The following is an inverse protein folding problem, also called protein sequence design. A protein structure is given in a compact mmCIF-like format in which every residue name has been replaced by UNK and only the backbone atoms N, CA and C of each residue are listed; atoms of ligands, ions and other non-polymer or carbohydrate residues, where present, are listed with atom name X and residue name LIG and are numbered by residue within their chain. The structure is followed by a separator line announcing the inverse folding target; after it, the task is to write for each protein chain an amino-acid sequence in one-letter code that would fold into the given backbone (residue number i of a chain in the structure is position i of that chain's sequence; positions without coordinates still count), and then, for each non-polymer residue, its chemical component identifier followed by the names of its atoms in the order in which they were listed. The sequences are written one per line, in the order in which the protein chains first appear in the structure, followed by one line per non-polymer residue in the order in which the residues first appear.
data_IF_568068396340
#
_entry.id   IF_568068396340
#
_cell.length_a   1.000
_cell.length_b   1.000
_cell.length_c   1.000
_cell.angle_alpha   90.00
_cell.angle_beta   90.00
_cell.angle_gamma   90.00
#
_symmetry.space_group_name_H-M   'P 1'
#
loop_
_entity.id
_entity.type
_entity.pdbx_description
1 polymer ?
#
# COMPACT_ATOMS: atom_id res chain seq x y z
N UNK A 1 28.84 -33.53 -46.72
CA UNK A 1 29.89 -33.00 -46.00
C UNK A 1 30.11 -31.59 -45.85
N UNK A 2 29.59 -31.52 -44.50
CA UNK A 2 29.13 -29.85 -43.99
C UNK A 2 30.17 -29.54 -43.02
N UNK A 3 30.80 -28.97 -42.99
CA UNK A 3 31.75 -28.00 -42.07
C UNK A 3 31.30 -26.84 -42.01
N UNK A 4 31.27 -25.88 -41.32
CA UNK A 4 31.07 -26.42 -39.45
C UNK A 4 31.45 -24.71 -39.29
N UNK A 5 30.40 -24.19 -38.62
CA UNK A 5 30.34 -22.98 -37.88
C UNK A 5 30.37 -22.91 -36.52
N UNK A 6 31.38 -23.25 -35.70
CA UNK A 6 31.40 -22.74 -34.43
C UNK A 6 31.25 -22.21 -33.46
N UNK A 7 30.05 -22.16 -32.56
CA UNK A 7 29.91 -21.06 -31.56
C UNK A 7 31.17 -20.25 -31.04
N UNK A 8 31.18 -18.93 -31.07
CA UNK A 8 32.08 -18.47 -29.89
C UNK A 8 31.29 -17.98 -28.78
N UNK A 9 31.59 -19.14 -27.71
CA UNK A 9 30.78 -19.23 -26.45
C UNK A 9 32.10 -18.20 -25.44
N UNK A 10 31.90 -16.71 -25.60
CA UNK A 10 32.96 -16.01 -24.75
C UNK A 10 32.81 -16.46 -22.97
N UNK A 11 33.69 -17.22 -22.74
CA UNK A 11 34.16 -17.24 -21.50
C UNK A 11 34.27 -16.16 -20.55
N UNK A 12 33.30 -15.11 -20.30
CA UNK A 12 33.64 -14.34 -19.10
C UNK A 12 34.00 -14.86 -17.59
N UNK A 13 34.90 -15.10 -17.66
CA UNK A 13 36.10 -15.53 -16.31
C UNK A 13 35.78 -14.63 -15.00
N UNK A 14 34.50 -14.38 -14.88
CA UNK A 14 34.25 -13.30 -13.13
C UNK A 14 35.45 -14.18 -12.00
N UNK A 15 36.42 -13.68 -11.76
CA UNK A 15 36.96 -14.01 -10.60
C UNK A 15 36.23 -13.15 -8.88
N UNK A 16 35.09 -13.87 -9.07
CA UNK A 16 34.22 -13.86 -7.53
C UNK A 16 35.07 -13.87 -6.51
N UNK A 17 35.70 -12.91 -5.76
CA UNK A 17 36.02 -12.89 -4.44
C UNK A 17 34.34 -13.29 -3.64
N UNK A 18 34.00 -14.76 -2.80
CA UNK A 18 33.42 -14.50 -2.41
C UNK A 18 33.22 -13.68 -1.27
N UNK A 19 32.33 -12.98 -1.30
CA UNK A 19 31.96 -11.99 -0.56
C UNK A 19 30.52 -12.70 -0.16
N UNK A 20 30.61 -13.31 0.79
CA UNK A 20 29.51 -13.69 1.96
C UNK A 20 28.48 -12.79 2.18
N UNK A 21 27.73 -12.45 1.36
CA UNK A 21 26.57 -11.15 1.22
C UNK A 21 25.68 -11.51 2.50
N UNK A 22 25.68 -12.96 3.04
CA UNK A 22 24.53 -13.08 4.72
C UNK A 22 24.98 -14.44 4.80
N UNK A 23 25.62 -14.54 6.15
CA UNK A 23 25.58 -15.30 7.09
C UNK A 23 24.44 -16.52 7.26
N UNK A 24 24.55 -17.37 7.42
CA UNK A 24 23.99 -18.72 7.70
C UNK A 24 23.48 -18.16 9.70
N UNK A 25 23.30 -17.60 9.87
CA UNK A 25 23.18 -17.67 11.60
C UNK A 25 22.13 -18.61 11.89
N UNK A 26 22.40 -18.94 12.78
CA UNK A 26 20.87 -19.70 13.64
C UNK A 26 20.37 -18.92 13.92
N UNK A 27 18.70 -19.05 14.46
CA UNK A 27 18.06 -17.74 15.45
C UNK A 27 18.16 -17.94 16.48
N UNK A 28 18.41 -16.69 17.09
CA UNK A 28 18.87 -16.42 18.25
C UNK A 28 17.23 -15.88 19.11
N UNK A 29 17.37 -16.84 20.55
CA UNK A 29 16.64 -16.50 21.20
C UNK A 29 17.26 -15.01 22.21
N UNK A 30 16.45 -13.73 22.12
CA UNK A 30 17.30 -12.66 22.56
C UNK A 30 15.72 -12.44 23.43
N UNK A 31 16.01 -11.59 24.38
CA UNK A 31 15.14 -11.25 25.13
C UNK A 31 14.52 -9.55 24.95
N UNK A 32 13.79 -9.05 24.41
CA UNK A 32 13.34 -7.81 23.72
C UNK A 32 14.36 -6.53 24.77
N UNK A 33 14.95 -5.41 23.63
CA UNK A 33 15.81 -4.51 24.56
C UNK A 33 15.66 -3.87 25.40
N UNK A 34 14.05 -3.89 25.46
CA UNK A 34 12.99 -2.82 26.00
C UNK A 34 12.27 -3.71 27.47
N UNK A 35 12.88 -4.95 27.63
CA UNK A 35 12.65 -5.82 29.05
C UNK A 35 12.07 -5.20 30.16
N UNK A 36 11.58 -4.46 30.82
CA UNK A 36 11.26 -4.44 32.41
C UNK A 36 10.44 -4.23 33.23
N UNK A 37 10.64 -5.55 34.09
CA UNK A 37 9.85 -6.12 34.69
C UNK A 37 9.18 -5.29 36.10
N UNK A 38 9.95 -4.43 36.53
CA UNK A 38 9.75 -3.20 37.19
C UNK A 38 8.40 -2.69 36.84
N UNK A 39 8.78 -1.95 35.43
CA UNK A 39 7.97 -1.37 34.85
C UNK A 39 6.35 -1.77 34.35
N UNK A 40 7.06 -3.08 33.95
CA UNK A 40 5.47 -3.89 33.91
C UNK A 40 4.51 -4.50 35.13
N UNK A 41 4.87 -4.38 36.52
CA UNK A 41 4.29 -4.29 37.04
C UNK A 41 3.44 -3.22 37.57
N UNK A 42 4.15 -1.73 37.57
CA UNK A 42 3.96 -0.97 37.80
C UNK A 42 2.64 -0.40 36.89
N UNK A 43 2.63 -0.64 35.61
CA UNK A 43 1.82 -0.36 34.79
C UNK A 43 0.72 -1.73 34.65
N UNK A 44 0.69 -2.95 35.26
CA UNK A 44 -0.17 -3.46 35.17
C UNK A 44 -1.05 -3.61 36.89
N UNK A 45 -0.46 -3.07 37.70
CA UNK A 45 -1.49 -2.27 38.50
C UNK A 45 -2.21 -1.36 38.38
N UNK A 46 -1.78 0.14 37.77
CA UNK A 46 -2.42 0.88 37.73
C UNK A 46 -2.90 0.93 36.35
N UNK A 47 -3.33 -0.42 35.49
CA UNK A 47 -4.19 -0.36 34.00
C UNK A 47 -5.23 -1.42 34.78
N UNK A 48 -5.14 -1.91 36.11
CA UNK A 48 -5.87 -3.32 36.36
C UNK A 48 -5.98 -4.22 35.45
N UNK A 49 -4.70 -4.26 34.84
CA UNK A 49 -4.06 -5.39 33.44
C UNK A 49 -3.45 -6.77 33.76
N UNK A 50 -3.63 -7.58 32.87
CA UNK A 50 -2.34 -9.22 34.05
C UNK A 50 -1.22 -8.41 33.11
N UNK A 51 -0.09 -9.38 34.04
CA UNK A 51 1.48 -8.48 34.11
C UNK A 51 1.92 -8.73 32.43
N UNK A 52 1.37 -9.75 32.02
CA UNK A 52 2.11 -10.25 30.55
C UNK A 52 1.09 -9.46 29.39
N UNK A 53 0.46 -8.67 29.67
CA UNK A 53 0.00 -7.39 28.70
C UNK A 53 0.47 -6.15 28.91
N UNK A 54 0.71 -6.01 30.37
CA UNK A 54 1.69 -4.52 30.64
C UNK A 54 3.16 -5.04 30.39
N UNK A 55 3.79 -6.47 30.08
CA UNK A 55 4.86 -6.53 29.61
C UNK A 55 5.01 -6.55 28.28
N UNK A 56 3.71 -6.87 27.27
CA UNK A 56 3.44 -6.97 26.23
C UNK A 56 4.06 -4.91 25.97
N UNK A 57 3.12 -4.37 26.56
CA UNK A 57 2.80 -3.22 26.42
C UNK A 57 4.45 -1.98 26.43
N UNK A 58 4.96 -2.44 27.56
CA UNK A 58 6.43 -1.94 27.48
C UNK A 58 7.73 -2.38 26.75
N UNK A 59 7.53 -3.40 26.14
CA UNK A 59 8.09 -4.23 24.90
C UNK A 59 7.90 -2.89 23.76
N UNK A 60 6.26 -2.83 23.82
CA UNK A 60 6.40 -2.21 22.37
C UNK A 60 6.83 -0.14 22.71
N UNK A 61 7.19 -0.04 23.76
CA UNK A 61 7.45 1.38 24.61
C UNK A 61 6.65 1.96 25.13
N UNK A 62 5.44 1.16 25.17
CA UNK A 62 4.14 2.00 25.91
C UNK A 62 4.26 2.15 27.03
N UNK A 63 4.89 2.98 28.03
CA UNK A 63 5.10 2.75 29.36
C UNK A 63 4.42 3.29 30.65
N UNK A 64 3.53 4.38 29.61
CA UNK A 64 2.86 5.00 30.58
C UNK A 64 1.41 4.49 30.52
N UNK A 65 0.28 5.14 31.67
CA UNK A 65 -1.01 4.63 31.80
C UNK A 65 -1.41 5.50 30.73
N UNK A 66 -1.49 6.37 30.14
CA UNK A 66 -2.13 7.38 29.76
C UNK A 66 -1.86 7.02 27.95
N UNK A 67 -0.55 6.52 27.45
CA UNK A 67 -0.53 5.64 26.24
C UNK A 67 -0.61 4.69 26.41
N UNK A 68 -0.69 3.70 27.09
CA UNK A 68 -1.60 2.41 27.24
C UNK A 68 -3.26 2.34 26.93
N UNK A 69 -3.56 3.10 27.81
CA UNK A 69 -5.05 3.98 27.63
C UNK A 69 -5.48 3.90 25.84
N UNK A 70 -4.67 5.16 25.78
CA UNK A 70 -4.76 5.48 24.13
C UNK A 70 -4.37 4.41 23.17
N UNK A 71 -3.63 3.55 23.27
CA UNK A 71 -3.38 2.36 22.63
C UNK A 71 -4.48 1.50 22.78
N UNK A 72 -4.89 1.38 23.32
CA UNK A 72 -6.14 -0.28 24.16
C UNK A 72 -7.66 0.73 23.28
N UNK A 73 -7.74 1.59 24.28
CA UNK A 73 -9.21 2.56 23.86
C UNK A 73 -8.88 3.78 22.99
N UNK A 74 -8.36 3.76 21.67
CA UNK A 74 -8.09 5.14 21.14
C UNK A 74 -9.62 5.77 20.78
N UNK A 75 -9.83 6.66 20.81
CA UNK A 75 -11.12 7.45 20.21
C UNK A 75 -10.74 8.66 18.89
N UNK A 76 -11.31 9.05 18.31
CA UNK A 76 -11.33 9.99 17.55
C UNK A 76 -10.61 10.89 17.52
N UNK A 77 -10.86 11.72 18.65
CA UNK A 77 -10.17 12.68 19.20
C UNK A 77 -8.35 12.00 19.63
N UNK A 78 -8.44 11.33 19.63
CA UNK A 78 -6.88 10.85 19.47
C UNK A 78 -6.07 11.42 18.30
N UNK A 79 -6.51 11.37 17.06
CA UNK A 79 -5.70 11.88 15.80
C UNK A 79 -5.52 13.60 15.66
N UNK A 80 -4.68 13.53 15.18
CA UNK A 80 -4.18 15.15 14.97
C UNK A 80 -4.54 16.14 14.16
N UNK A 81 -4.87 17.28 14.33
CA UNK A 81 -5.22 18.18 13.27
C UNK A 81 -4.97 18.25 12.55
N UNK A 82 -5.78 18.11 11.03
CA UNK A 82 -4.66 18.09 9.56
C UNK A 82 -4.26 19.50 9.44
N UNK A 83 -4.70 20.58 9.66
CA UNK A 83 -4.14 21.84 9.13
C UNK A 83 -2.58 21.29 9.75
N UNK A 84 -1.73 21.05 10.44
CA UNK A 84 -0.38 20.90 10.41
C UNK A 84 0.25 19.68 9.23
N UNK A 85 -0.50 19.21 8.71
CA UNK A 85 0.18 19.01 7.29
C UNK A 85 0.41 20.15 5.76
N UNK A 86 2.04 20.02 5.69
CA UNK A 86 2.65 20.74 5.18
C UNK A 86 1.53 21.19 3.15
N UNK A 87 1.25 22.35 3.32
CA UNK A 87 0.23 22.39 1.74
C UNK A 87 -0.98 22.50 1.78
N UNK A 88 -1.94 21.74 3.06
CA UNK A 88 -2.69 21.00 2.99
C UNK A 88 -4.09 22.35 2.90
N UNK A 89 -3.79 23.42 3.39
CA UNK A 89 -4.73 24.45 3.23
C UNK A 89 -5.15 24.32 1.86
N UNK A 90 -3.92 24.75 0.68
CA UNK A 90 -3.57 25.02 -0.47
C UNK A 90 -4.15 23.90 -1.09
N UNK A 91 -4.15 22.82 -0.50
CA UNK A 91 -5.10 21.74 -1.66
C UNK A 91 -6.61 21.63 -1.27
N UNK A 92 -7.16 22.23 -0.42
CA UNK A 92 -8.12 22.28 0.22
C UNK A 92 -8.98 23.14 -0.46
N UNK A 93 -8.36 24.42 -0.76
CA UNK A 93 -8.48 25.65 -1.10
C UNK A 93 -9.30 25.00 -2.67
N UNK A 94 -7.68 24.75 -2.94
CA UNK A 94 -8.10 24.22 -4.90
C UNK A 94 -9.11 23.55 -5.22
N UNK A 95 -9.04 22.09 -4.18
CA UNK A 95 -10.14 21.44 -4.72
C UNK A 95 -11.20 22.26 -4.36
N UNK A 96 -12.20 23.13 -3.69
CA UNK A 96 -12.89 23.67 -3.05
C UNK A 96 -13.04 24.59 -4.11
N UNK A 97 -12.17 25.32 -4.92
CA UNK A 97 -12.35 26.09 -6.06
C UNK A 97 -12.67 25.38 -7.05
N UNK A 98 -12.79 24.25 -7.61
CA UNK A 98 -13.24 23.12 -8.49
C UNK A 98 -14.18 22.34 -8.42
N UNK A 99 -14.73 22.46 -7.23
CA UNK A 99 -16.14 22.15 -6.68
C UNK A 99 -16.57 22.82 -7.23
N UNK A 100 -16.92 24.26 -6.46
CA UNK A 100 -17.99 25.45 -6.85
C UNK A 100 -17.71 25.69 -8.12
N UNK A 101 -16.61 26.15 -8.51
CA UNK A 101 -16.56 26.00 -10.72
C UNK A 101 -17.28 25.36 -11.59
N UNK A 102 -17.49 24.12 -11.32
CA UNK A 102 -18.00 22.79 -11.51
C UNK A 102 -16.85 22.04 -12.23
N UNK A 103 -15.31 22.35 -11.97
CA UNK A 103 -14.16 21.96 -12.77
C UNK A 103 -15.10 20.34 -13.15
N UNK A 104 -14.20 20.08 -14.08
CA UNK A 104 -14.45 18.26 -13.91
C UNK A 104 -12.82 17.93 -13.33
N UNK A 105 -12.99 17.39 -12.28
CA UNK A 105 -11.67 16.74 -11.34
C UNK A 105 -11.57 15.41 -11.36
N UNK A 106 -10.14 15.02 -12.06
CA UNK A 106 -9.90 13.48 -11.69
C UNK A 106 -9.47 13.02 -10.34
N UNK A 107 -9.81 12.02 -9.90
CA UNK A 107 -8.84 11.29 -8.92
C UNK A 107 -8.24 10.46 -9.65
N UNK A 108 -6.45 10.66 -8.98
CA UNK A 108 -5.67 9.43 -9.79
C UNK A 108 -5.33 8.66 -8.77
N UNK A 109 -5.66 7.46 -8.82
CA UNK A 109 -5.07 6.52 -7.81
C UNK A 109 -3.71 5.37 -8.01
N UNK A 110 -3.46 4.73 -6.95
CA UNK A 110 -2.53 3.36 -7.07
C UNK A 110 -3.77 2.15 -7.67
N UNK A 111 -2.91 1.31 -7.55
CA UNK A 111 -3.39 0.11 -8.19
C UNK A 111 -3.71 -0.92 -7.34
N UNK A 112 -2.92 -0.89 -5.74
CA UNK A 112 -3.26 -1.73 -4.64
C UNK A 112 -4.09 -0.95 -4.26
N UNK A 113 -3.91 -2.01 -2.92
CA UNK A 113 -5.28 -2.08 -1.82
C UNK A 113 -5.71 -0.25 -1.18
N UNK A 114 -3.95 0.21 -0.67
CA UNK A 114 -4.17 1.65 -0.16
C UNK A 114 -4.73 2.27 -1.19
N UNK A 115 -4.13 2.31 -2.70
CA UNK A 115 -4.40 3.46 -3.92
C UNK A 115 -6.06 3.44 -4.28
N UNK A 116 -6.88 2.05 -3.95
CA UNK A 116 -8.01 1.93 -4.38
C UNK A 116 -8.63 2.59 -3.49
N UNK A 117 -8.37 2.25 -1.90
CA UNK A 117 -9.02 2.67 -0.67
C UNK A 117 -9.21 3.95 -0.83
N UNK A 118 -8.23 4.62 -0.98
CA UNK A 118 -7.77 6.13 -0.74
C UNK A 118 -8.63 6.95 -2.07
N UNK A 119 -8.67 6.24 -3.12
CA UNK A 119 -9.24 6.73 -4.34
C UNK A 119 -11.03 6.77 -3.99
N UNK A 120 -11.77 5.63 -3.95
CA UNK A 120 -12.67 5.71 -3.46
C UNK A 120 -12.80 6.72 -1.76
N UNK A 121 -12.57 7.01 -1.16
CA UNK A 121 -12.16 7.99 0.01
C UNK A 121 -12.93 9.18 -0.81
N UNK A 122 -11.74 10.18 -1.34
CA UNK A 122 -11.47 11.35 -2.15
C UNK A 122 -12.71 11.08 -2.96
N UNK A 123 -13.22 10.58 -3.71
CA UNK A 123 -13.73 10.43 -4.92
C UNK A 123 -15.74 10.36 -4.36
N UNK A 124 -16.00 9.48 -3.12
CA UNK A 124 -16.85 9.74 -2.68
C UNK A 124 -17.06 11.23 -1.92
N UNK A 125 -15.92 11.32 -1.13
CA UNK A 125 -16.48 12.62 -0.57
C UNK A 125 -16.63 14.04 -1.23
N UNK A 126 -15.96 13.50 -2.53
CA UNK A 126 -15.99 14.81 -3.53
C UNK A 126 -17.48 14.92 -4.55
N UNK A 127 -17.57 13.79 -4.47
CA UNK A 127 -19.32 13.42 -5.61
C UNK A 127 -20.34 14.15 -4.17
N UNK A 128 -20.08 13.63 -2.55
CA UNK A 128 -20.59 14.33 -1.70
C UNK A 128 -20.71 15.68 -1.91
N UNK A 129 -20.00 16.67 -2.08
CA UNK A 129 -19.75 17.67 -2.34
C UNK A 129 -20.35 18.55 -3.15
N UNK A 130 -20.85 17.47 -3.90
CA UNK A 130 -21.27 17.66 -5.44
C UNK A 130 -20.45 18.06 -6.61
N UNK A 131 -19.43 17.45 -6.99
CA UNK A 131 -18.24 17.83 -7.56
C UNK A 131 -19.10 17.19 -8.96
N UNK A 132 -18.05 17.56 -10.10
CA UNK A 132 -18.08 16.79 -11.40
C UNK A 132 -16.88 16.08 -11.06
N UNK A 133 -16.82 14.77 -10.62
CA UNK A 133 -15.60 13.96 -10.92
C UNK A 133 -15.64 12.82 -11.21
N UNK A 134 -14.62 12.48 -11.55
CA UNK A 134 -13.74 10.99 -12.49
C UNK A 134 -12.46 10.55 -11.71
N UNK A 135 -12.65 8.97 -11.54
CA UNK A 135 -11.47 8.65 -11.13
C UNK A 135 -10.49 7.72 -12.25
N UNK A 136 -9.30 7.82 -11.85
CA UNK A 136 -8.63 6.63 -12.39
C UNK A 136 -7.52 5.96 -11.71
N UNK A 137 -7.40 4.44 -12.30
CA UNK A 137 -6.86 3.18 -11.27
C UNK A 137 -5.54 3.18 -12.43
N UNK A 138 -4.56 3.22 -12.58
CA UNK A 138 -3.52 2.64 -13.49
C UNK A 138 -2.62 1.33 -13.48
N UNK A 139 -3.15 0.30 -14.59
CA UNK A 139 -2.81 -0.76 -14.77
C UNK A 139 -1.57 -1.49 -14.56
N UNK A 140 -1.10 -2.32 -13.77
CA UNK A 140 0.26 -2.60 -12.90
C UNK A 140 1.16 -3.06 -14.25
N UNK A 141 0.52 -3.44 -14.72
CA UNK A 141 1.99 -3.86 -16.17
C UNK A 141 2.04 -3.19 -17.57
N UNK A 142 0.80 -2.40 -17.44
CA UNK A 142 1.04 -1.35 -18.79
C UNK A 142 1.75 0.05 -18.22
N UNK A 143 0.53 0.38 -17.32
CA UNK A 143 0.97 1.96 -17.25
C UNK A 143 1.96 1.87 -16.16
N UNK A 144 2.35 1.08 -15.44
CA UNK A 144 3.27 0.70 -14.25
C UNK A 144 3.07 2.04 -13.23
N UNK A 145 3.50 2.14 -11.89
CA UNK A 145 3.22 2.72 -10.97
C UNK A 145 3.73 4.30 -10.90
N UNK A 146 1.97 4.82 -10.36
CA UNK A 146 2.17 6.55 -10.02
C UNK A 146 1.65 7.44 -11.20
N UNK A 147 1.60 8.96 -11.19
CA UNK A 147 1.09 9.48 -12.27
C UNK A 147 1.91 9.13 -13.61
N UNK A 148 1.30 8.65 -14.65
CA UNK A 148 2.38 8.54 -15.91
C UNK A 148 2.09 9.97 -17.28
N UNK A 149 2.56 10.74 -18.12
CA UNK A 149 2.19 10.98 -18.96
C UNK A 149 1.07 10.49 -19.58
N UNK A 150 0.16 9.71 -19.89
CA UNK A 150 -0.30 8.92 -20.68
C UNK A 150 -2.05 9.46 -19.66
N UNK A 151 -1.64 9.27 -18.44
CA UNK A 151 -2.91 9.58 -17.35
C UNK A 151 -2.97 10.95 -17.47
N UNK A 152 -1.82 11.88 -17.63
CA UNK A 152 -2.24 13.69 -18.56
C UNK A 152 -3.17 13.86 -19.09
N UNK A 153 -2.47 13.15 -20.62
CA UNK A 153 -3.56 13.81 -21.76
C UNK A 153 -4.45 12.80 -22.01
N UNK A 154 -4.83 11.49 -21.32
CA UNK A 154 -6.10 10.90 -20.58
C UNK A 154 -7.16 12.22 -20.10
N UNK A 155 -6.46 12.85 -18.98
CA UNK A 155 -7.53 13.49 -18.34
C UNK A 155 -7.58 14.90 -19.12
N UNK A 156 -6.52 15.31 -20.25
CA UNK A 156 -6.79 16.53 -21.06
C UNK A 156 -7.75 16.10 -22.29
N UNK A 157 -7.68 14.94 -22.75
CA UNK A 157 -9.00 14.47 -23.56
C UNK A 157 -10.28 14.19 -22.85
N UNK A 158 -10.79 14.20 -21.61
CA UNK A 158 -11.71 14.19 -21.07
C UNK A 158 -11.80 15.32 -20.33
N UNK A 159 -11.51 16.67 -20.58
CA UNK A 159 -11.76 18.22 -20.31
C UNK A 159 -11.87 18.20 -18.85
N UNK A 160 -10.67 17.62 -17.91
CA UNK A 160 -10.56 17.72 -16.73
C UNK A 160 -9.37 18.90 -16.58
N UNK A 161 -9.85 20.04 -15.38
CA UNK A 161 -9.05 20.86 -15.34
C UNK A 161 -8.27 20.95 -13.92
N UNK A 162 -8.35 19.67 -13.20
CA UNK A 162 -7.73 19.52 -11.51
C UNK A 162 -7.48 17.86 -11.64
N UNK A 163 -6.76 17.60 -11.36
CA UNK A 163 -6.24 16.45 -10.59
C UNK A 163 -5.74 16.40 -9.32
N UNK A 164 -6.23 14.95 -9.25
CA UNK A 164 -5.66 15.37 -7.32
C UNK A 164 -5.41 13.92 -7.56
N UNK A 165 -4.08 13.61 -7.28
CA UNK A 165 -3.51 12.08 -6.81
C UNK A 165 -4.10 11.40 -5.36
N UNK A 166 -3.81 10.50 -5.07
CA UNK A 166 -3.88 9.52 -3.64
C UNK A 166 -3.16 9.08 -4.12
N UNK A 167 -2.36 8.23 -3.02
CA UNK A 167 -1.40 7.34 -2.68
C UNK A 167 -0.18 7.29 -3.80
N UNK A 168 0.13 8.02 -4.88
CA UNK A 168 1.29 8.49 -5.61
C UNK A 168 1.54 9.92 -6.02
N UNK A 169 2.03 10.31 -6.37
CA UNK A 169 2.83 11.70 -7.20
C UNK A 169 3.55 12.07 -7.01
N UNK A 170 4.06 11.68 -5.21
CA UNK A 170 5.27 13.04 -5.26
C UNK A 170 6.75 12.82 -6.17
N UNK A 171 7.13 11.58 -6.97
CA UNK A 171 7.98 11.79 -7.79
C UNK A 171 7.63 12.01 -9.30
N UNK A 172 6.27 12.78 -9.60
CA UNK A 172 5.93 12.35 -10.43
C UNK A 172 6.09 14.24 -11.51
N UNK A 173 7.65 14.58 -11.51
CA UNK A 173 8.24 15.51 -12.00
C UNK A 173 7.46 15.94 -13.39
N UNK A 174 7.72 15.52 -14.28
CA UNK A 174 7.44 15.75 -15.64
C UNK A 174 6.30 15.54 -16.04
N UNK A 175 5.61 14.22 -15.32
CA UNK A 175 3.75 14.80 -15.66
C UNK A 175 3.27 15.50 -14.84
N UNK A 176 3.61 15.87 -13.88
CA UNK A 176 2.90 17.31 -13.14
C UNK A 176 3.38 18.54 -13.71
N UNK A 177 4.67 18.71 -15.08
CA UNK A 177 4.95 19.76 -15.63
C UNK A 177 4.39 19.50 -17.00
N UNK A 178 3.92 18.67 -17.63
CA UNK A 178 3.24 18.51 -18.49
C UNK A 178 1.28 18.51 -18.28
N UNK A 179 1.04 18.88 -17.00
CA UNK A 179 0.13 19.04 -16.98
C UNK A 179 -0.68 20.17 -16.68
N UNK A 180 0.31 21.34 -15.99
CA UNK A 180 0.77 22.58 -15.58
C UNK A 180 0.66 23.00 -17.30
N UNK A 181 1.69 22.32 -18.11
CA UNK A 181 1.81 22.74 -19.87
C UNK A 181 0.42 22.96 -20.65
N UNK A 182 -0.34 22.01 -20.34
CA UNK A 182 -1.87 22.05 -20.66
C UNK A 182 -3.01 22.34 -19.92
N UNK A 183 -2.82 23.22 -18.97
CA UNK A 183 -3.66 24.04 -18.03
C UNK A 183 -4.76 23.18 -17.05
N UNK A 184 -3.60 22.24 -16.80
CA UNK A 184 -4.27 21.06 -15.89
C UNK A 184 -3.72 21.81 -14.01
N UNK A 185 -4.24 21.23 -13.13
CA UNK A 185 -3.62 21.76 -12.08
C UNK A 185 -3.56 20.46 -11.42
N UNK A 186 -2.66 20.37 -10.64
CA UNK A 186 -2.45 18.74 -9.98
C UNK A 186 -2.27 19.68 -8.14
N UNK A 187 -2.70 18.47 -7.21
CA UNK A 187 -2.86 18.34 -6.25
C UNK A 187 -2.40 17.04 -5.99
N UNK A 188 -1.22 16.71 -5.47
CA UNK A 188 -0.62 15.79 -4.72
C UNK A 188 -1.17 15.38 -3.51
N UNK A 189 -1.41 14.02 -3.34
CA UNK A 189 -1.55 13.64 -1.74
C UNK A 189 -1.34 11.97 -1.60
N UNK A 190 0.54 12.29 -0.74
CA UNK A 190 0.80 10.99 -0.87
C UNK A 190 2.03 10.60 0.67
N UNK A 191 2.44 9.50 0.56
CA UNK A 191 2.78 9.20 1.59
C UNK A 191 4.70 8.56 1.54
N UNK A 192 4.80 8.15 0.31
CA UNK A 192 5.46 8.15 -0.11
C UNK A 192 6.86 9.09 0.39
N UNK A 193 7.91 7.94 0.56
CA UNK A 193 9.80 9.01 0.64
C UNK A 193 9.52 9.80 -0.21
N UNK A 194 9.70 11.38 -0.18
CA UNK A 194 9.94 12.77 -1.18
C UNK A 194 11.18 12.04 -1.95
N UNK A 195 11.59 12.42 -3.26
CA UNK A 195 12.67 12.75 -3.51
C UNK A 195 13.21 14.41 -3.62
N UNK A 196 14.31 15.07 -3.82
CA UNK A 196 15.16 16.11 -3.29
C UNK A 196 14.41 17.27 -4.04
N UNK A 197 14.01 16.91 -5.29
CA UNK A 197 13.17 17.81 -6.41
C UNK A 197 11.96 17.42 -6.35
N UNK A 198 10.76 18.27 -5.75
CA UNK A 198 9.18 18.18 -5.47
C UNK A 198 8.87 18.28 -7.05
N UNK A 199 7.77 17.45 -7.23
CA UNK A 199 7.01 18.18 -8.60
C UNK A 199 6.50 19.48 -8.49
N UNK A 200 5.93 20.62 -9.28
CA UNK A 200 5.22 21.90 -9.41
C UNK A 200 4.10 21.71 -9.07
N UNK A 201 3.45 21.01 -8.45
CA UNK A 201 2.29 20.79 -7.99
C UNK A 201 1.41 22.07 -7.49
N UNK A 202 0.34 22.32 -7.50
CA UNK A 202 -0.64 23.78 -6.96
C UNK A 202 0.03 23.01 -5.32
N UNK A 203 -0.19 21.85 -4.99
CA UNK A 203 0.31 21.59 -3.72
C UNK A 203 0.36 20.40 -3.52
N UNK A 204 1.46 19.71 -2.21
CA UNK A 204 2.00 18.55 -2.08
C UNK A 204 1.94 17.75 -0.87
N UNK A 205 0.69 16.96 -0.49
CA UNK A 205 0.23 16.91 0.86
C UNK A 205 0.96 15.41 1.40
N UNK A 206 2.15 15.39 1.71
CA UNK A 206 2.76 14.30 2.49
C UNK A 206 3.55 14.50 3.49
N UNK A 207 2.88 13.71 4.67
CA UNK A 207 3.69 13.40 6.10
C UNK A 207 5.25 14.04 5.97
N UNK A 208 5.66 13.19 4.62
CA UNK A 208 7.55 12.97 4.97
C UNK A 208 8.20 14.23 4.23
N UNK A 209 7.70 15.34 3.94
CA UNK A 209 8.08 16.18 3.29
C UNK A 209 9.29 17.16 3.90
N UNK A 210 10.62 17.45 3.67
CA UNK A 210 10.82 18.16 4.49
C UNK A 210 10.28 19.73 4.86
N UNK A 211 10.43 19.78 6.20
CA UNK A 211 10.18 21.24 6.89
C UNK A 211 8.33 20.72 7.44
N UNK A 212 7.54 19.50 7.05
CA UNK A 212 6.28 19.90 7.16
C UNK A 212 6.41 18.78 9.00
N UNK A 213 5.45 20.02 9.29
CA UNK A 213 5.44 19.96 10.90
C UNK A 213 4.57 19.01 11.31
N UNK A 214 3.54 17.82 10.56
CA UNK A 214 2.54 17.12 11.01
C UNK A 214 3.55 16.32 12.03
N UNK A 215 2.83 15.79 12.76
CA UNK A 215 3.27 15.01 14.61
C UNK A 215 3.57 13.81 13.68
N UNK A 216 2.87 12.85 13.40
CA UNK A 216 2.85 11.35 13.24
C UNK A 216 2.98 11.82 11.57
N UNK A 217 4.27 10.75 11.30
CA UNK A 217 4.56 11.00 9.80
C UNK A 217 4.50 9.47 8.87
N UNK A 218 4.02 8.09 9.88
CA UNK A 218 3.60 7.21 9.19
C UNK A 218 2.41 6.35 8.78
N UNK A 219 1.82 7.84 8.22
CA UNK A 219 0.36 7.71 8.05
C UNK A 219 0.76 6.58 6.69
N UNK A 220 -0.44 5.64 6.29
CA UNK A 220 -0.56 5.17 5.02
C UNK A 220 -1.30 6.49 4.15
N UNK A 221 -1.36 5.84 3.22
CA UNK A 221 -1.83 6.94 1.43
C UNK A 221 -3.33 7.29 1.81
N UNK A 222 -4.20 6.42 2.43
CA UNK A 222 -5.17 6.56 2.95
C UNK A 222 -5.29 7.37 4.15
N UNK A 223 -4.55 7.05 4.87
CA UNK A 223 -4.43 8.36 5.82
C UNK A 223 -4.43 9.79 5.71
N UNK A 224 -3.60 9.90 4.80
CA UNK A 224 -3.53 11.06 4.30
C UNK A 224 -4.59 11.82 3.64
N UNK A 225 -5.21 10.38 2.55
CA UNK A 225 -6.54 11.16 2.45
C UNK A 225 -7.70 11.45 3.07
N UNK A 226 -7.37 10.67 3.96
CA UNK A 226 -8.48 10.79 5.48
C UNK A 226 -8.29 12.35 5.83
N UNK A 227 -7.48 12.81 6.05
CA UNK A 227 -6.77 13.91 6.67
C UNK A 227 -7.33 14.69 5.53
N UNK A 228 -6.96 15.23 4.02
CA UNK A 228 -7.35 15.99 3.16
C UNK A 228 -9.50 15.71 3.17
N UNK A 229 -9.68 15.21 2.87
CA UNK A 229 -11.48 14.82 2.76
C UNK A 229 -11.42 15.34 4.78
N UNK A 230 -10.78 14.85 5.78
CA UNK A 230 -11.90 15.87 7.05
C UNK A 230 -11.55 17.01 7.00
N UNK A 231 -10.33 17.87 6.36
CA UNK A 231 -10.13 19.46 6.25
C UNK A 231 -11.07 19.88 4.91
N UNK A 232 -11.51 18.77 3.73
CA UNK A 232 -12.80 19.15 3.18
C UNK A 232 -14.07 19.61 3.80
N UNK A 233 -14.07 18.74 4.17
CA UNK A 233 -15.62 18.66 5.51
C UNK A 233 -15.69 19.38 6.46
N UNK A 234 -14.74 20.20 6.70
CA UNK A 234 -14.56 20.86 8.32
C UNK A 234 -16.11 21.89 8.33
N UNK A 235 -16.72 22.48 7.35
CA UNK A 235 -17.73 23.20 7.34
C UNK A 235 -18.89 22.47 7.00
N UNK A 236 -18.90 21.15 7.26
CA UNK A 236 -20.22 20.13 6.35
C UNK A 236 -20.12 18.86 7.39
N UNK A 237 -19.45 18.92 8.93
CA UNK A 237 -19.51 17.79 9.65
C UNK A 237 -17.80 17.95 9.96
N UNK A 238 -17.07 17.82 9.26
CA UNK A 238 -15.74 17.62 9.41
C UNK A 238 -15.11 16.33 10.00
N UNK A 239 -14.54 16.51 11.03
CA UNK A 239 -14.33 14.76 11.38
C UNK A 239 -15.00 13.47 11.51
N UNK A 240 -16.53 14.25 12.10
CA UNK A 240 -17.40 13.15 12.48
C UNK A 240 -18.31 12.74 11.13
N UNK A 241 -18.23 13.39 9.89
CA UNK A 241 -18.34 13.01 8.77
C UNK A 241 -17.42 12.06 7.76
N UNK A 242 -16.18 12.43 7.92
CA UNK A 242 -15.12 12.25 7.77
C UNK A 242 -15.02 10.41 8.23
N UNK A 243 -15.21 10.25 9.50
CA UNK A 243 -15.50 8.89 10.44
C UNK A 243 -16.18 8.02 9.41
N UNK A 244 -17.51 8.55 9.11
CA UNK A 244 -18.26 7.45 8.54
C UNK A 244 -17.59 6.69 7.17
N UNK A 245 -16.08 6.97 7.14
CA UNK A 245 -15.63 6.05 5.94
C UNK A 245 -14.51 5.18 6.86
N UNK A 246 -14.39 5.16 8.04
CA UNK A 246 -13.43 4.40 8.68
C UNK A 246 -13.58 3.04 8.54
N UNK A 247 -14.01 2.35 8.52
CA UNK A 247 -14.32 0.79 7.59
C UNK A 247 -13.18 0.55 6.31
N UNK A 248 -13.67 1.63 5.46
CA UNK A 248 -12.60 1.88 4.07
C UNK A 248 -11.27 2.30 4.61
N UNK A 249 -10.93 3.28 5.86
CA UNK A 249 -9.90 3.99 5.75
C UNK A 249 -8.64 2.41 6.35
N UNK A 250 -9.75 1.90 7.86
CA UNK A 250 -9.03 0.80 7.78
C UNK A 250 -8.22 -0.29 6.87
N UNK A 251 -9.20 -0.78 6.38
CA UNK A 251 -8.86 -1.73 5.26
C UNK A 251 -7.32 -1.17 4.57
N UNK A 252 -7.78 0.33 3.82
CA UNK A 252 -6.52 0.79 3.51
C UNK A 252 -5.25 0.69 4.27
N UNK A 253 -5.31 0.58 5.44
CA UNK A 253 -4.22 1.49 6.66
C UNK A 253 -3.74 -0.08 6.75
N UNK A 254 -4.38 -1.48 7.18
CA UNK A 254 -3.97 -2.43 7.26
C UNK A 254 -3.34 -3.16 6.40
N UNK A 255 -3.73 -2.81 4.78
CA UNK A 255 -3.55 -3.17 3.65
C UNK A 255 -1.85 -2.82 3.20
N UNK A 256 -1.52 -1.84 3.59
CA UNK A 256 -0.21 -0.87 3.27
C UNK A 256 0.74 -0.99 4.28
N UNK A 257 0.42 -1.82 5.16
CA UNK A 257 1.36 -2.52 6.54
C UNK A 257 1.98 -1.63 7.37
N UNK A 258 1.29 -0.26 7.42
CA UNK A 258 2.00 0.73 8.39
C UNK A 258 2.10 0.35 9.84
N UNK A 259 2.99 0.49 10.45
CA UNK A 259 2.80 0.53 11.52
C UNK A 259 1.40 0.66 12.23
N UNK A 260 0.66 -0.01 12.76
CA UNK A 260 -0.48 0.04 13.48
C UNK A 260 -0.38 0.71 14.93
N UNK A 261 0.63 2.16 15.30
CA UNK A 261 1.08 3.10 16.46
C UNK A 261 0.37 4.29 15.71
N UNK A 262 0.63 5.66 17.31
CA UNK A 262 -0.50 6.61 16.53
C UNK A 262 -2.00 6.50 15.93
N UNK A 263 -2.15 7.64 14.95
CA UNK A 263 -3.34 7.80 14.32
C UNK A 263 -3.77 6.36 13.28
N UNK A 264 -2.50 5.72 12.69
CA UNK A 264 -2.98 4.25 12.49
C UNK A 264 -4.17 3.45 13.19
N UNK A 265 -3.61 3.48 14.31
CA UNK A 265 -3.56 2.53 15.72
C UNK A 265 -5.31 3.10 15.74
N UNK A 266 -5.59 4.37 15.95
CA UNK A 266 -6.71 5.18 15.86
C UNK A 266 -7.73 4.62 14.92
N UNK A 267 -7.48 4.97 13.29
CA UNK A 267 -8.04 4.80 12.53
C UNK A 267 -8.47 3.30 12.15
N UNK A 268 -7.02 2.09 12.34
CA UNK A 268 -7.49 0.82 12.31
C UNK A 268 -8.51 0.03 13.48
N UNK A 269 -8.61 0.65 14.49
CA UNK A 269 -9.16 0.19 15.70
C UNK A 269 -10.87 0.66 15.54
N UNK A 270 -10.87 1.90 15.31
CA UNK A 270 -12.25 2.39 15.26
C UNK A 270 -13.05 1.93 13.62
N UNK A 271 -12.20 1.89 12.46
CA UNK A 271 -12.86 1.29 11.30
C UNK A 271 -13.06 -0.08 11.58
N UNK A 272 -12.23 -1.15 12.09
CA UNK A 272 -12.85 -2.53 12.03
C UNK A 272 -13.33 -2.41 13.40
N UNK A 273 -14.05 -2.17 14.10
CA UNK A 273 -15.35 -1.67 15.28
C UNK A 273 -16.51 -1.89 13.53
N UNK A 274 -16.77 -0.38 12.81
CA UNK A 274 -17.24 -0.09 11.84
C UNK A 274 -17.61 -1.43 11.22
N UNK A 275 -16.52 -1.46 10.72
CA UNK A 275 -16.81 -2.92 9.75
C UNK A 275 -17.57 -4.49 9.93
N UNK A 276 -16.94 -4.38 11.84
CA UNK A 276 -17.95 -5.47 12.44
C UNK A 276 -19.50 -4.95 12.59
N UNK A 277 -19.74 -3.62 12.52
CA UNK A 277 -21.53 -3.26 13.01
C UNK A 277 -21.81 -3.36 11.95
N UNK A 278 -21.43 -2.26 10.84
CA UNK A 278 -22.19 -1.69 9.79
C UNK A 278 -21.81 -1.87 8.06
N UNK A 279 -21.67 -2.81 7.58
CA UNK A 279 -21.08 -3.38 6.29
C UNK A 279 -21.81 -2.79 5.39
N UNK A 280 -20.96 -2.41 4.71
CA UNK A 280 -21.44 -1.20 3.39
C UNK A 280 -21.30 -2.51 2.25
N UNK A 281 -21.98 -2.57 1.01
CA UNK A 281 -22.75 -3.52 0.40
C UNK A 281 -21.53 -4.69 -0.48
N UNK A 282 -20.96 -3.62 -0.65
CA UNK A 282 -19.74 -4.18 -1.45
C UNK A 282 -18.28 -4.69 -0.20
N UNK A 283 -18.86 -4.29 0.92
CA UNK A 283 -17.53 -5.35 1.97
C UNK A 283 -18.40 -6.03 2.51
N UNK A 284 -19.25 -6.15 2.49
CA UNK A 284 -20.42 -7.40 2.84
C UNK A 284 -20.23 -8.60 2.17
N UNK A 285 -20.28 -8.71 0.28
CA UNK A 285 -20.07 -9.44 -0.11
C UNK A 285 -19.12 -9.96 -0.60
N UNK A 286 -17.72 -8.91 -0.21
CA UNK A 286 -16.27 -9.52 -0.29
C UNK A 286 -16.06 -10.43 0.64
N UNK A 287 -16.99 -10.03 2.45
CA UNK A 287 -16.81 -11.30 3.46
C UNK A 287 -17.65 -12.41 2.84
N UNK A 288 -18.63 -12.43 2.59
CA UNK A 288 -19.14 -13.96 2.37
C UNK A 288 -18.40 -14.78 1.18
N UNK A 289 -18.19 -14.09 0.39
CA UNK A 289 -17.06 -14.94 -0.99
C UNK A 289 -15.53 -15.34 -0.26
N UNK A 290 -15.56 -14.66 0.89
CA UNK A 290 -14.38 -14.88 1.53
C UNK A 290 -14.17 -16.08 2.54
N UNK A 291 -15.43 -16.70 2.51
CA UNK A 291 -16.06 -17.52 3.92
C UNK A 291 -15.49 -16.61 5.37
N UNK A 292 -15.49 -15.65 5.53
CA UNK A 292 -15.30 -14.62 6.56
C UNK A 292 -16.90 -14.42 7.55
N UNK A 293 -18.63 -15.17 6.80
CA UNK A 293 -19.46 -14.51 7.54
C UNK A 293 -19.66 -15.29 8.76
N UNK A 294 -20.29 -14.43 10.05
CA UNK A 294 -20.57 -14.24 11.05
C UNK A 294 -19.16 -14.63 11.76
N UNK A 295 -18.03 -14.17 10.89
CA UNK A 295 -16.62 -14.06 12.37
C UNK A 295 -16.50 -12.52 12.38
N UNK A 296 -16.11 -12.31 13.46
CA UNK A 296 -15.11 -10.97 13.55
C UNK A 296 -14.21 -10.80 12.59
N UNK A 297 -14.04 -9.74 12.13
CA UNK A 297 -13.11 -9.39 11.05
C UNK A 297 -11.57 -8.20 11.91
N UNK A 298 -10.81 -9.00 12.93
CA UNK A 298 -9.48 -8.53 12.97
C UNK A 298 -8.69 -8.17 11.64
N UNK A 299 -8.00 -7.60 12.12
CA UNK A 299 -6.28 -7.34 11.29
C UNK A 299 -5.91 -7.64 10.57
N UNK A 300 -5.63 -9.29 10.95
CA UNK A 300 -5.48 -10.46 10.42
C UNK A 300 -6.28 -10.67 9.68
N UNK A 301 -7.63 -10.86 9.23
CA UNK A 301 -8.51 -10.95 8.30
C UNK A 301 -8.53 -9.92 7.16
N UNK A 302 -8.22 -8.81 7.81
CA UNK A 302 -8.13 -7.78 6.60
C UNK A 302 -6.78 -8.10 5.79
N UNK A 303 -5.99 -8.72 6.64
CA UNK A 303 -4.59 -8.34 5.84
C UNK A 303 -4.27 -9.53 5.07
N UNK A 304 -4.51 -10.53 5.48
CA UNK A 304 -4.61 -12.28 4.88
C UNK A 304 -5.73 -12.45 3.99
N UNK A 305 -6.77 -11.85 4.31
CA UNK A 305 -8.14 -12.73 3.51
C UNK A 305 -8.73 -11.34 2.56
N UNK A 306 -8.83 -10.18 3.06
CA UNK A 306 -10.25 -9.55 2.39
C UNK A 306 -8.82 -8.62 1.35
N UNK A 307 -7.12 -7.65 1.54
CA UNK A 307 -6.78 -7.11 1.00
C UNK A 307 -6.21 -8.06 0.07
N UNK A 308 -5.82 -8.98 0.02
CA UNK A 308 -5.13 -10.15 -1.07
C UNK A 308 -5.90 -10.26 -2.47
N UNK A 309 -7.56 -10.11 -1.93
CA UNK A 309 -8.65 -10.00 -2.97
C UNK A 309 -8.68 -8.89 -4.12
N UNK A 310 -8.84 -7.96 -2.88
CA UNK A 310 -8.57 -6.25 -3.62
C UNK A 310 -7.40 -6.58 -4.39
N UNK A 311 -6.21 -6.58 -3.90
CA UNK A 311 -4.87 -7.00 -4.51
C UNK A 311 -4.93 -7.75 -6.03
N UNK A 312 -5.67 -8.76 -5.77
CA UNK A 312 -5.70 -9.48 -7.14
C UNK A 312 -6.16 -8.88 -8.18
N UNK A 313 -7.12 -8.37 -8.23
CA UNK A 313 -7.64 -7.40 -9.52
C UNK A 313 -6.26 -6.50 -9.69
N UNK A 314 -5.41 -6.18 -8.76
CA UNK A 314 -4.56 -5.49 -9.72
C UNK A 314 -3.38 -5.76 -10.27
N UNK A 315 -3.17 -7.71 -10.45
CA UNK A 315 -2.16 -8.38 -10.22
C UNK A 315 -2.88 -8.72 -11.36
N UNK A 316 -3.53 -9.52 -11.68
CA UNK A 316 -4.46 -10.43 -12.34
C UNK A 316 -5.21 -10.21 -13.52
N UNK A 317 -5.32 -8.83 -13.10
CA UNK A 317 -7.29 -8.01 -13.97
C UNK A 317 -7.25 -6.97 -14.00
N UNK A 318 -8.19 -5.98 -13.87
CA UNK A 318 -8.55 -5.01 -13.68
C UNK A 318 -8.74 -4.44 -12.42
N UNK A 319 -7.53 -3.17 -11.82
CA UNK A 319 -7.49 -2.78 -10.20
C UNK A 319 -9.03 -2.22 -9.90
N UNK A 320 -9.47 -1.77 -10.83
CA UNK A 320 -11.09 -0.98 -10.67
C UNK A 320 -11.64 -1.65 -10.16
N UNK A 321 -12.13 -2.95 -10.15
CA UNK A 321 -12.77 -3.92 -9.90
C UNK A 321 -12.73 -3.40 -8.08
N UNK A 322 -11.80 -3.61 -7.82
CA UNK A 322 -11.29 -3.09 -6.24
C UNK A 322 -12.40 -1.83 -6.08
N UNK A 323 -12.22 -1.19 -6.50
CA UNK A 323 -13.04 0.70 -6.86
C UNK A 323 -14.93 0.12 -6.66
N UNK A 324 -15.05 -0.14 -7.65
CA UNK A 324 -16.14 -0.78 -8.19
C UNK A 324 -17.30 -1.61 -6.99
N UNK A 325 -16.06 -2.81 -6.64
CA UNK A 325 -17.08 -3.15 -5.15
C UNK A 325 -17.23 -2.13 -4.21
N UNK A 326 -16.34 -1.24 -3.97
CA UNK A 326 -16.68 0.02 -2.77
C UNK A 326 -17.67 0.92 -2.82
N UNK A 327 -17.94 0.89 -4.24
CA UNK A 327 -19.33 1.67 -4.89
C UNK A 327 -20.48 1.17 -5.42
N UNK A 328 -19.94 -0.23 -5.37
CA UNK A 328 -21.49 -0.73 -5.45
C UNK A 328 -22.88 -0.55 -4.25
N UNK A 329 -23.65 -0.14 -5.06
CA UNK A 329 -25.03 0.49 -4.01
C UNK A 329 -25.60 -0.85 -4.10
N UNK A 330 -26.10 -1.67 -4.89
CA UNK A 330 -27.04 -3.15 -4.96
C UNK A 330 -26.05 -4.56 -4.62
N UNK A 331 -26.73 -5.30 -4.25
CA UNK A 331 -26.35 -6.89 -3.42
C UNK A 331 -25.96 -7.57 -4.67
N UNK A 332 -26.53 -7.88 -5.76
CA UNK A 332 -26.18 -8.42 -6.95
C UNK A 332 -25.17 -8.09 -7.63
N UNK A 333 -24.78 -6.39 -7.79
CA UNK A 333 -23.86 -5.91 -8.34
C UNK A 333 -22.17 -6.33 -7.60
N UNK A 334 -22.24 -6.11 -6.15
CA UNK A 334 -21.78 -6.48 -5.40
C UNK A 334 -20.63 -7.64 -5.19
N UNK A 335 -21.82 -8.47 -5.52
CA UNK A 335 -21.78 -10.19 -5.07
C UNK A 335 -20.71 -10.72 -6.49
N UNK A 336 -20.89 -10.25 -7.27
CA UNK A 336 -20.53 -10.23 -9.06
C UNK A 336 -19.05 -9.80 -9.20
N UNK A 337 -18.99 -8.56 -8.53
CA UNK A 337 -17.88 -7.89 -8.09
C UNK A 337 -16.78 -9.02 -7.70
N UNK A 338 -16.89 -9.07 -6.34
CA UNK A 338 -16.57 -9.83 -5.44
C UNK A 338 -16.08 -10.72 -5.51
N UNK A 339 -16.87 -12.02 -6.49
CA UNK A 339 -16.62 -13.31 -6.86
C UNK A 339 -15.84 -13.10 -8.25
N UNK A 340 -15.29 -12.10 -8.89
CA UNK A 340 -14.78 -11.99 -10.23
C UNK A 340 -12.89 -12.06 -9.26
N UNK A 341 -13.31 -10.77 -8.11
CA UNK A 341 -12.37 -10.51 -7.51
C UNK A 341 -11.68 -11.95 -6.65
N UNK A 342 -12.35 -12.69 -6.30
CA UNK A 342 -11.98 -14.12 -5.67
C UNK A 342 -11.49 -14.94 -6.76
N UNK A 343 -12.19 -15.07 -8.27
CA UNK A 343 -11.62 -15.74 -8.85
C UNK A 343 -9.99 -15.67 -9.35
N UNK A 344 -9.82 -13.95 -9.63
CA UNK A 344 -8.84 -13.30 -9.31
C UNK A 344 -7.44 -13.98 -8.80
N UNK A 345 -8.12 -13.94 -7.37
CA UNK A 345 -6.88 -14.05 -5.97
C UNK A 345 -6.68 -15.79 -5.77
N UNK A 346 -7.81 -16.70 -6.79
CA UNK A 346 -7.15 -18.35 -6.91
C UNK A 346 -6.27 -18.37 -8.18
N UNK A 347 -6.47 -17.72 -9.15
CA UNK A 347 -5.68 -17.75 -10.41
C UNK A 347 -4.07 -17.02 -9.73
N UNK A 348 -3.91 -16.10 -9.59
CA UNK A 348 -3.22 -15.33 -8.23
C UNK A 348 -2.11 -16.24 -7.73
N UNK A 349 -2.93 -17.30 -6.61
CA UNK A 349 -2.42 -18.08 -5.70
C UNK A 349 -2.15 -19.60 -6.68
N UNK A 350 -3.01 -20.14 -7.75
CA UNK A 350 -2.02 -20.24 -8.49
C UNK A 350 -0.85 -20.51 -8.70
N UNK A 351 -0.63 -19.49 -9.83
CA UNK A 351 0.37 -18.89 -10.23
C UNK A 351 1.73 -18.26 -8.97
N UNK A 352 1.41 -18.17 -8.19
CA UNK A 352 1.93 -17.98 -6.73
C UNK A 352 2.71 -19.55 -6.33
N UNK A 353 2.43 -20.16 -5.83
CA UNK A 353 2.26 -21.58 -5.72
C UNK A 353 3.34 -22.86 -6.80
N UNK A 354 2.86 -22.26 -8.27
CA UNK A 354 3.75 -22.70 -9.22
C UNK A 354 4.77 -22.60 -9.43
N UNK A 355 5.61 -20.85 -9.74
CA UNK A 355 5.97 -20.14 -9.28
C UNK A 355 7.22 -20.42 -8.54
N UNK A 356 6.65 -20.93 -7.09
CA UNK A 356 7.56 -20.82 -5.68
C UNK A 356 7.99 -22.28 -5.83
N UNK A 357 7.33 -22.98 -6.07
CA UNK A 357 7.54 -25.03 -6.47
C UNK A 357 8.97 -24.60 -7.03
N UNK A 358 8.82 -24.29 -8.73
CA UNK A 358 9.77 -24.13 -9.45
C UNK A 358 11.32 -23.18 -8.96
N UNK A 359 10.72 -22.30 -8.61
CA UNK A 359 12.24 -21.08 -7.96
C UNK A 359 12.79 -21.83 -6.78
N UNK A 360 12.14 -22.80 -5.61
CA UNK A 360 12.61 -23.44 -4.84
C UNK A 360 13.38 -24.49 -5.34
N UNK A 361 12.75 -25.23 -5.75
CA UNK A 361 13.74 -26.27 -6.90
C UNK A 361 14.87 -26.08 -7.34
N UNK A 362 14.91 -25.51 -8.30
CA UNK A 362 16.26 -24.05 -8.53
C UNK A 362 17.25 -24.00 -7.72
N UNK A 363 16.76 -23.54 -6.83
CA UNK A 363 17.93 -22.84 -5.33
C UNK A 363 18.39 -23.82 -4.80
N UNK A 364 17.63 -25.29 -4.53
CA UNK A 364 18.37 -26.16 -3.51
C UNK A 364 19.19 -27.00 -4.80
N UNK A 365 18.42 -27.22 -6.22
CA UNK A 365 19.07 -28.34 -7.08
C UNK A 365 20.33 -27.85 -7.77
N UNK A 366 20.28 -26.36 -8.11
CA UNK A 366 20.77 -25.51 -9.02
C UNK A 366 21.88 -24.49 -8.56
N UNK A 367 21.45 -24.11 -7.73
CA UNK A 367 22.19 -23.05 -7.20
C UNK A 367 23.22 -23.65 -5.92
N UNK A 368 24.65 -23.00 -5.46
CA UNK A 368 25.17 -23.17 -4.70
C UNK A 368 24.38 -22.94 -2.99
N UNK A 369 23.64 -23.43 -2.89
CA UNK A 369 22.65 -22.65 -1.35
C UNK A 369 23.28 -23.80 -0.73
N UNK A 370 23.56 -23.86 0.84
CA UNK A 370 23.65 -21.80 1.07
C UNK A 370 24.43 -20.95 1.17
N UNK A 371 25.69 -21.40 0.01
CA UNK A 371 26.91 -20.61 0.17
C UNK A 371 26.34 -19.43 -0.76
N UNK A 372 25.52 -19.49 -1.98
CA UNK A 372 25.21 -18.72 -2.50
C UNK A 372 24.76 -17.39 -2.13
N UNK A 373 25.55 -16.15 -2.27
CA UNK A 373 25.16 -14.37 -1.96
C UNK A 373 23.79 -14.18 -2.19
N UNK A 374 23.27 -14.30 -3.43
CA UNK A 374 22.00 -14.10 -3.93
C UNK A 374 21.28 -14.83 -4.49
N UNK A 375 20.33 -14.53 -4.63
CA UNK A 375 19.23 -15.56 -5.80
C UNK A 375 19.06 -14.65 -6.87
N UNK A 376 18.81 -14.98 -8.21
CA UNK A 376 18.30 -15.01 -9.31
C UNK A 376 18.37 -15.15 -10.44
N UNK A 377 16.70 -15.82 -10.62
CA UNK A 377 16.20 -16.29 -11.41
C UNK A 377 15.05 -16.12 -11.98
N UNK A 378 15.09 -16.43 -13.65
CA UNK A 378 13.92 -16.16 -14.76
C UNK A 378 13.23 -17.72 -15.70
N UNK A 379 12.26 -17.16 -15.80
CA UNK A 379 11.47 -17.84 -16.38
C UNK A 379 10.09 -17.12 -17.25
N UNK A 380 10.56 -17.73 -18.53
CA UNK A 380 9.19 -18.19 -19.18
C UNK A 380 7.61 -17.95 -18.62
N UNK A 381 7.87 -18.69 -18.17
CA UNK A 381 6.25 -19.73 -17.17
C UNK A 381 5.67 -18.64 -15.98
N UNK A 382 6.58 -17.63 -15.61
CA UNK A 382 6.04 -17.12 -14.45
C UNK A 382 5.58 -15.47 -14.88
N UNK A 383 4.24 -15.49 -14.36
CA UNK A 383 3.37 -14.01 -14.53
C UNK A 383 4.12 -13.16 -13.82
N UNK A 384 4.11 -11.57 -14.31
CA UNK A 384 4.74 -10.85 -13.86
C UNK A 384 4.18 -10.13 -12.63
N UNK A 385 2.35 -10.84 -12.59
CA UNK A 385 1.71 -9.77 -11.18
C UNK A 385 2.41 -11.12 -9.58
N UNK A 386 3.11 -11.71 -10.26
CA UNK A 386 3.40 -12.94 -8.57
C UNK A 386 5.10 -12.87 -8.48
N UNK A 387 6.00 -12.80 -8.84
CA UNK A 387 7.11 -12.56 -8.78
C UNK A 387 7.59 -11.72 -7.87
N UNK A 388 7.52 -10.69 -7.36
CA UNK A 388 7.51 -10.03 -6.47
C UNK A 388 6.72 -11.27 -4.77
N UNK A 389 6.08 -11.10 -4.85
CA UNK A 389 5.50 -12.43 -4.19
C UNK A 389 6.66 -13.54 -3.75
N UNK A 390 6.82 -13.88 -4.64
CA UNK A 390 7.51 -15.23 -4.50
C UNK A 390 9.05 -14.91 -4.38
N UNK A 391 9.58 -13.67 -4.50
CA UNK A 391 10.65 -13.06 -4.27
C UNK A 391 11.12 -13.07 -2.86
N UNK A 392 9.50 -12.25 -2.44
CA UNK A 392 9.59 -12.30 -0.57
C UNK A 392 9.49 -13.66 -0.01
N UNK A 393 9.28 -14.70 -0.13
CA UNK A 393 9.18 -15.90 0.14
C UNK A 393 10.62 -16.21 0.07
N UNK A 394 10.99 -16.33 -0.61
CA UNK A 394 12.68 -17.05 -1.49
C UNK A 394 13.30 -15.92 0.19
N UNK A 395 13.12 -14.52 0.01
CA UNK A 395 13.53 -14.29 0.75
C UNK A 395 13.32 -14.82 2.21
N UNK A 396 12.68 -14.67 2.60
CA UNK A 396 12.05 -15.32 3.85
C UNK A 396 12.40 -16.86 4.32
N UNK A 397 12.89 -17.77 3.48
CA UNK A 397 12.93 -19.14 3.23
C UNK A 397 14.30 -18.94 3.00
N UNK A 398 15.27 -18.58 2.35
CA UNK A 398 16.59 -19.02 2.03
C UNK A 398 17.58 -18.16 2.65
N UNK A 399 17.11 -16.60 2.84
CA UNK A 399 17.69 -16.06 4.06
C UNK A 399 18.77 -15.22 2.96
N UNK A 400 18.13 -14.71 1.45
CA UNK A 400 19.82 -13.96 0.73
C UNK A 400 18.67 -13.41 -0.26
N UNK A 401 19.37 -12.10 -0.49
CA UNK A 401 18.57 -11.08 -1.40
C UNK A 401 18.02 -12.48 -2.69
N UNK A 402 17.13 -11.35 -3.04
CA UNK A 402 16.00 -12.06 -4.34
C UNK A 402 15.80 -11.56 -5.31
N UNK A 403 16.32 -11.82 -6.73
CA UNK A 403 15.46 -11.40 -7.49
C UNK A 403 14.90 -12.38 -8.83
N UNK A 404 13.65 -12.00 -8.99
CA UNK A 404 12.74 -12.74 -9.88
C UNK A 404 12.40 -12.20 -11.11
N UNK A 405 12.92 -12.65 -12.02
CA UNK A 405 12.47 -11.94 -13.59
C UNK A 405 11.56 -13.40 -14.24
N UNK A 406 10.43 -11.86 -14.15
CA UNK A 406 9.24 -13.24 -15.70
C UNK A 406 9.70 -12.14 -16.73
N UNK A 407 9.78 -13.56 -17.69
CA UNK A 407 10.00 -13.58 -19.56
C UNK A 407 9.23 -13.13 -20.28
N UNK A 408 9.15 -12.29 -21.38
CA UNK A 408 8.22 -12.19 -22.67
C UNK A 408 9.14 -11.70 -23.79
N UNK A 409 9.47 -13.07 -24.75
CA UNK A 409 10.41 -13.25 -25.36
C UNK A 409 11.75 -12.23 -24.95
N UNK A 410 12.62 -11.22 -25.73
CA UNK A 410 13.29 -11.13 -25.45
C UNK A 410 13.80 -9.81 -24.14
N UNK A 411 12.49 -9.49 -23.77
CA UNK A 411 12.12 -8.62 -22.56
C UNK A 411 11.57 -9.58 -21.38
N UNK A 412 11.96 -8.65 -20.35
CA UNK A 412 11.60 -9.33 -19.00
C UNK A 412 11.29 -8.42 -17.76
N UNK A 413 10.33 -8.66 -17.19
CA UNK A 413 9.85 -7.70 -15.90
C UNK A 413 10.83 -8.44 -14.16
N UNK A 414 11.31 -8.04 -14.06
CA UNK A 414 12.00 -8.07 -12.59
C UNK A 414 11.37 -7.77 -11.35
N UNK A 415 11.31 -8.48 -10.78
CA UNK A 415 11.07 -8.11 -8.63
C UNK A 415 12.22 -8.88 -7.57
N UNK A 416 12.85 -7.06 -7.62
CA UNK A 416 13.79 -7.52 -5.99
C UNK A 416 13.58 -7.23 -4.39
N UNK A 417 13.92 -8.64 -4.15
CA UNK A 417 13.58 -8.58 -2.50
C UNK A 417 14.96 -8.50 -1.48
N UNK A 418 14.91 -8.22 -0.79
CA UNK A 418 16.51 -8.10 -0.13
C UNK A 418 15.65 -8.31 1.68
N UNK A 419 16.66 -8.61 2.50
CA UNK A 419 16.85 -8.36 3.84
C UNK A 419 17.17 -6.92 4.23
N UNK A 420 17.36 -7.09 5.45
CA UNK A 420 17.50 -5.93 6.73
C UNK A 420 18.83 -5.53 6.39
N UNK A 421 19.32 -3.93 6.14
CA UNK A 421 20.52 -3.48 5.98
C UNK A 421 21.21 -3.77 4.62
N UNK A 422 20.65 -4.49 4.03
CA UNK A 422 21.06 -4.71 2.14
C UNK A 422 20.35 -3.96 1.28
N UNK A 423 20.38 -2.22 0.67
CA UNK A 423 19.72 -1.72 -0.44
C UNK A 423 19.75 -2.28 -1.63
N UNK A 424 18.60 -2.97 -2.03
CA UNK A 424 19.09 -3.24 -3.96
C UNK A 424 19.13 -2.29 -4.69
N UNK A 425 18.54 -1.14 -4.60
CA UNK A 425 18.93 0.15 -5.23
C UNK A 425 20.37 0.46 -5.65
N UNK A 426 20.83 0.32 -4.42
CA UNK A 426 22.38 0.42 -4.57
C UNK A 426 23.21 -0.76 -5.41
N UNK A 427 22.56 -1.57 -5.12
CA UNK A 427 22.75 -2.76 -5.89
C UNK A 427 22.97 -3.54 -7.53
N UNK A 428 21.72 -2.68 -8.26
CA UNK A 428 20.97 -2.75 -9.40
C UNK A 428 21.42 -1.45 -10.19
#
# INVERSE_FOLDING_TARGET
MDSGCAGARAQLQFRRKAHVIAPSVLPQWVLHPRHDRERSRALAADLDAPLAAAHALVNRGIVSVANARRFLEPALEDLHDPSALLDLDRAVERIHRGVANRERILVHGDYDVDGITSTYLLYSALRDLGAEVEFRIPHRTRDGYGLSLDAIHDAHRRGCTLIVTVDCGVTAVEPVARAAALGIDVVITDHHEPPEVLPGAVAVVNPHRVGCGYPFKSLAGIGVAFKVVEALLRGRGGLERAGSYLDVVAIGTIADVVPLVGENRVLARLGLERLNQDQRVGLRALIEVSGLTGRIINSGQVAFVLAPRINAGGRMGNAEQGLRLLLARESAEAHAVAESLEEDNERRRRFDEQALAEAERIVETELAWPTCASILLWSERWHPGVIGIVASRLVERFQRPTILVALNGELGRGSGRSLPGLDLNSVL
#
